data_IF_093855993278
#
_entry.id   IF_093855993278
#
_cell.length_a   1.000
_cell.length_b   1.000
_cell.length_c   1.000
_cell.angle_alpha   90.00
_cell.angle_beta   90.00
_cell.angle_gamma   90.00
#
_symmetry.space_group_name_H-M   'P 1'
#
loop_
_entity.id
_entity.type
_entity.pdbx_description
1 polymer ?
#
# COMPACT_ATOMS: atom_id res chain seq x y z
N UNK A 1 4.71 -21.73 3.05
CA UNK A 1 5.05 -20.36 3.55
C UNK A 1 4.49 -19.42 3.90
N UNK A 2 5.62 -18.76 4.41
CA UNK A 2 5.13 -17.58 5.33
C UNK A 2 5.28 -16.08 4.70
N UNK A 3 5.68 -16.45 3.38
CA UNK A 3 6.69 -15.49 2.96
C UNK A 3 5.95 -15.17 1.14
N UNK A 4 4.85 -13.85 1.06
CA UNK A 4 4.45 -13.52 -0.42
C UNK A 4 5.95 -12.42 -1.25
N UNK A 5 5.75 -12.23 -2.13
CA UNK A 5 6.70 -11.37 -2.96
C UNK A 5 6.14 -11.45 -4.69
N UNK A 6 6.03 -10.05 -4.65
CA UNK A 6 5.19 -9.67 -5.99
C UNK A 6 5.65 -7.87 -6.16
N UNK A 7 5.62 -7.41 -7.46
CA UNK A 7 5.80 -6.46 -8.24
C UNK A 7 4.44 -5.86 -8.69
N UNK A 8 4.22 -4.87 -8.27
CA UNK A 8 3.26 -3.95 -8.80
C UNK A 8 3.85 -2.88 -9.69
N UNK A 9 4.04 -2.55 -11.03
CA UNK A 9 3.89 -1.93 -11.94
C UNK A 9 3.22 -0.90 -11.89
N UNK A 10 3.60 0.50 -11.74
CA UNK A 10 3.03 1.60 -11.81
C UNK A 10 3.35 2.59 -10.43
N UNK A 11 2.99 4.52 -10.53
CA UNK A 11 3.62 4.98 -9.58
C UNK A 11 2.16 5.17 -8.27
N UNK A 12 2.12 4.59 -7.33
CA UNK A 12 1.08 5.19 -6.41
C UNK A 12 1.03 6.49 -6.23
N UNK A 13 0.03 7.23 -6.02
CA UNK A 13 -0.24 8.29 -5.21
C UNK A 13 0.15 8.65 -3.85
N UNK A 14 0.12 9.43 -3.34
CA UNK A 14 0.10 9.70 -2.12
C UNK A 14 -1.30 9.87 -1.12
N UNK A 15 -1.58 10.24 0.25
CA UNK A 15 -2.50 9.57 0.56
C UNK A 15 -3.27 11.37 0.44
N UNK A 16 -2.68 12.37 0.38
CA UNK A 16 -2.98 14.11 0.00
C UNK A 16 -3.48 14.12 -1.58
N UNK A 17 -3.14 13.10 -2.65
CA UNK A 17 -3.24 13.07 -3.81
C UNK A 17 -4.19 11.75 -3.68
N UNK A 18 -4.34 11.33 -2.97
CA UNK A 18 -5.42 10.16 -3.71
C UNK A 18 -7.24 10.78 -3.60
N UNK A 19 -7.26 12.01 -3.39
CA UNK A 19 -8.71 12.27 -2.93
C UNK A 19 -8.82 14.01 -3.77
N UNK A 20 -10.36 14.20 -4.12
CA UNK A 20 -10.41 15.52 -4.71
C UNK A 20 -11.86 15.69 -4.27
N UNK A 21 -11.16 17.18 -3.79
CA UNK A 21 -12.91 17.95 -3.25
C UNK A 21 -13.86 18.29 -4.55
N UNK A 22 -15.38 17.64 -4.72
CA UNK A 22 -15.93 18.16 -5.43
C UNK A 22 -17.11 18.15 -4.39
N UNK A 23 -18.15 19.24 -5.23
CA UNK A 23 -19.06 20.31 -4.29
C UNK A 23 -20.76 19.70 -5.20
N UNK A 24 -21.06 18.89 -4.56
CA UNK A 24 -22.64 18.33 -4.86
C UNK A 24 -23.71 19.39 -5.18
N UNK A 25 -24.04 19.33 -6.52
CA UNK A 25 -25.08 20.51 -7.34
C UNK A 25 -26.16 20.95 -6.25
N UNK A 26 -26.82 19.64 -5.58
CA UNK A 26 -28.01 20.41 -4.62
C UNK A 26 -27.90 20.46 -3.27
N UNK A 27 -27.07 19.80 -2.64
CA UNK A 27 -26.67 20.23 -1.21
C UNK A 27 -25.88 20.86 -1.05
N UNK A 28 -25.02 21.62 -1.83
CA UNK A 28 -23.73 22.30 -1.74
C UNK A 28 -22.58 21.88 -0.42
N UNK A 29 -22.78 21.18 -0.02
CA UNK A 29 -22.09 20.32 0.61
C UNK A 29 -20.38 19.95 0.07
N UNK A 30 -19.25 19.67 0.37
CA UNK A 30 -17.83 19.58 -0.20
C UNK A 30 -17.99 17.70 0.07
N UNK A 31 -17.54 17.47 -1.35
CA UNK A 31 -17.16 15.76 -0.94
C UNK A 31 -16.16 15.37 -1.28
N UNK A 32 -15.69 14.21 -0.65
CA UNK A 32 -14.05 13.92 -0.94
C UNK A 32 -14.21 12.41 -1.83
N UNK A 33 -13.82 12.64 -3.10
CA UNK A 33 -13.94 11.31 -3.95
C UNK A 33 -12.58 11.15 -4.00
N UNK A 34 -12.24 9.72 -4.63
CA UNK A 34 -10.87 9.48 -4.97
C UNK A 34 -10.67 10.14 -6.34
N UNK A 35 -9.21 10.52 -6.68
CA UNK A 35 -9.08 11.07 -7.68
C UNK A 35 -8.77 10.33 -8.57
N UNK A 36 -8.59 11.11 -10.08
CA UNK A 36 -8.81 10.39 -11.53
C UNK A 36 -7.61 8.99 -10.91
N UNK A 37 -6.46 9.49 -10.60
CA UNK A 37 -4.88 8.93 -10.58
C UNK A 37 -4.93 7.93 -9.56
N UNK A 38 -5.56 8.07 -8.45
CA UNK A 38 -5.85 7.08 -7.23
C UNK A 38 -6.97 6.05 -7.82
N UNK A 39 -8.09 6.30 -8.52
CA UNK A 39 -8.50 5.41 -9.74
C UNK A 39 -7.96 4.08 -10.69
N UNK A 40 -6.93 5.08 -11.27
CA UNK A 40 -6.18 4.74 -12.38
C UNK A 40 -5.09 3.52 -11.73
N UNK A 41 -4.73 4.08 -10.45
CA UNK A 41 -3.63 3.07 -9.81
C UNK A 41 -4.47 1.55 -9.10
N UNK A 42 -5.87 2.04 -8.88
CA UNK A 42 -6.82 1.20 -8.10
C UNK A 42 -6.72 -0.14 -8.87
N UNK A 43 -6.90 0.57 -10.41
CA UNK A 43 -7.44 -0.58 -11.52
C UNK A 43 -6.07 -1.48 -12.06
N UNK A 44 -4.66 -0.79 -12.19
CA UNK A 44 -3.79 -1.39 -12.13
C UNK A 44 -3.40 -2.29 -11.28
N UNK A 45 -3.31 -2.07 -9.70
CA UNK A 45 -3.05 -2.71 -8.92
C UNK A 45 -4.13 -3.95 -9.15
N UNK A 46 -5.44 -4.19 -9.45
CA UNK A 46 -6.12 -5.54 -8.99
C UNK A 46 -5.85 -5.94 -10.21
N UNK A 47 -5.51 -5.47 -11.68
CA UNK A 47 -4.93 -6.30 -12.53
C UNK A 47 -4.39 -7.18 -12.42
N UNK A 48 -3.13 -6.57 -11.78
CA UNK A 48 -1.31 -7.37 -11.63
C UNK A 48 -1.52 -8.05 -10.03
N UNK A 49 -2.46 -7.69 -9.15
CA UNK A 49 -2.05 -8.42 -7.73
C UNK A 49 -2.95 -9.96 -7.77
N UNK A 50 -2.06 -10.86 -7.63
CA UNK A 50 -2.16 -12.15 -7.55
C UNK A 50 -2.98 -12.25 -6.91
N UNK A 51 -4.26 -13.67 -7.17
CA UNK A 51 -5.32 -14.22 -6.43
C UNK A 51 -4.53 -15.40 -5.63
N UNK A 52 -5.50 -14.77 -4.67
CA UNK A 52 -5.14 -15.92 -3.47
C UNK A 52 -6.50 -16.86 -2.94
N UNK A 53 -6.19 -18.11 -2.43
CA UNK A 53 -7.96 -18.49 -1.85
C UNK A 53 -7.72 -17.70 -0.98
N UNK A 54 -7.55 -17.57 -0.21
CA UNK A 54 -8.55 -16.92 1.06
C UNK A 54 -7.17 -15.59 1.67
N UNK A 55 -7.72 -14.51 2.15
CA UNK A 55 -6.91 -13.68 2.76
C UNK A 55 -5.78 -14.05 3.85
N UNK A 56 -4.53 -13.72 3.97
CA UNK A 56 -3.57 -13.99 5.06
C UNK A 56 -4.57 -13.26 6.59
N UNK A 57 -4.14 -13.73 7.53
CA UNK A 57 -5.02 -13.71 8.99
C UNK A 57 -4.34 -14.09 10.07
N UNK A 58 -3.21 -13.67 10.13
CA UNK A 58 -2.17 -13.74 10.64
C UNK A 58 -1.41 -12.54 10.83
N UNK A 59 -0.54 -12.06 12.31
CA UNK A 59 0.14 -10.62 12.37
C UNK A 59 1.17 -10.63 11.29
N UNK A 60 1.47 -9.16 10.76
CA UNK A 60 2.11 -9.69 9.20
C UNK A 60 3.28 -8.49 9.54
N UNK A 61 4.48 -8.35 8.59
CA UNK A 61 5.70 -7.78 8.49
C UNK A 61 5.59 -7.42 6.70
N UNK A 62 5.08 -5.91 6.79
CA UNK A 62 4.93 -5.61 5.37
C UNK A 62 6.62 -4.55 5.18
N UNK A 63 7.18 -5.62 3.71
CA UNK A 63 8.52 -4.48 2.95
C UNK A 63 7.98 -4.36 1.73
N UNK A 64 8.26 -2.75 1.35
CA UNK A 64 7.60 -2.14 0.23
C UNK A 64 8.85 -1.75 -0.06
N UNK A 65 9.09 -1.92 -1.82
CA UNK A 65 10.29 -0.56 -2.41
C UNK A 65 9.27 -0.20 -3.28
N UNK A 66 9.25 1.19 -2.78
CA UNK A 66 8.57 1.61 -3.95
C UNK A 66 9.43 2.66 -5.13
N UNK A 67 9.12 2.43 -6.02
CA UNK A 67 10.35 3.18 -7.33
C UNK A 67 9.15 4.38 -7.69
N UNK A 68 9.84 5.32 -7.07
CA UNK A 68 8.88 6.31 -7.86
C UNK A 68 9.46 7.19 -9.27
N UNK A 69 8.88 7.66 -10.10
CA UNK A 69 9.72 8.45 -11.32
C UNK A 69 10.57 9.35 -10.83
N UNK A 70 10.50 10.47 -9.89
CA UNK A 70 11.24 11.40 -9.23
C UNK A 70 11.18 11.47 -7.53
N UNK A 71 12.22 12.00 -7.00
CA UNK A 71 12.08 12.45 -5.27
C UNK A 71 11.06 13.39 -5.18
N UNK A 72 10.56 14.01 -5.91
CA UNK A 72 9.40 14.51 -5.30
C UNK A 72 8.38 13.97 -4.76
N UNK A 73 7.40 12.96 -4.79
CA UNK A 73 6.55 12.52 -4.06
C UNK A 73 6.94 12.04 -2.67
N UNK A 74 6.07 12.14 -1.57
CA UNK A 74 6.51 11.52 -0.34
C UNK A 74 6.48 10.44 -0.45
N UNK A 75 7.18 9.75 0.47
CA UNK A 75 6.60 8.18 0.90
C UNK A 75 5.64 7.39 1.78
N UNK A 76 4.44 7.14 0.54
CA UNK A 76 3.46 6.79 1.07
C UNK A 76 2.64 5.94 0.77
N UNK A 77 2.91 4.53 2.01
CA UNK A 77 2.32 3.48 2.03
C UNK A 77 0.77 3.02 2.07
N UNK A 78 -0.04 4.19 2.00
CA UNK A 78 -1.54 3.93 2.28
C UNK A 78 -2.17 3.40 1.40
N UNK A 79 -2.75 3.89 0.37
CA UNK A 79 -2.99 2.88 -0.80
C UNK A 79 -2.62 1.63 -0.80
N UNK A 80 -1.70 1.82 -1.28
CA UNK A 80 -0.99 -0.11 -1.27
C UNK A 80 -1.27 -1.10 -0.17
N UNK A 81 -1.61 -0.54 1.06
CA UNK A 81 -1.82 -1.45 1.74
C UNK A 81 -3.55 -1.42 2.06
N UNK A 82 -4.33 -0.58 1.49
CA UNK A 82 -5.91 -0.24 1.26
C UNK A 82 -6.28 -1.30 -0.07
N UNK A 83 -5.39 -1.34 -0.72
CA UNK A 83 -5.62 -2.44 -1.87
C UNK A 83 -4.94 -3.76 -2.20
N UNK A 84 -4.22 -4.02 -0.95
CA UNK A 84 -3.62 -5.02 -0.23
C UNK A 84 -5.18 -5.76 0.31
N UNK A 85 -5.29 -5.17 0.96
CA UNK A 85 -7.19 -5.34 1.51
C UNK A 85 -7.84 -5.97 0.74
N UNK A 86 -8.45 -4.63 -0.47
CA UNK A 86 -9.57 -5.10 -1.20
C UNK A 86 -9.01 -6.41 -1.96
N UNK A 87 -8.02 -6.42 -2.58
CA UNK A 87 -7.41 -7.18 -3.29
C UNK A 87 -7.92 -8.76 -2.86
N UNK A 88 -7.91 -8.96 -1.40
CA UNK A 88 -8.11 -10.11 -0.50
C UNK A 88 -6.71 -10.72 -0.56
N UNK A 89 -5.87 -9.76 -0.46
CA UNK A 89 -4.30 -10.15 -0.17
C UNK A 89 -4.36 -10.69 1.69
N UNK A 90 -4.67 -9.60 2.39
CA UNK A 90 -4.45 -9.48 3.54
C UNK A 90 -5.75 -9.55 4.24
N UNK A 91 -5.96 -10.11 4.82
CA UNK A 91 -7.50 -9.87 5.89
C UNK A 91 -8.11 -8.56 6.48
N UNK A 92 -7.37 -7.64 6.71
CA UNK A 92 -7.30 -6.77 7.43
C UNK A 92 -5.98 -5.43 7.48
N UNK A 93 -6.31 -4.25 7.41
CA UNK A 93 -4.61 -3.93 7.06
C UNK A 93 -4.26 -3.88 8.69
N UNK A 94 -5.02 -3.96 9.73
CA UNK A 94 -5.09 -3.77 11.61
C UNK A 94 -3.89 -4.79 11.57
N UNK A 95 -3.53 -6.21 10.71
CA UNK A 95 -2.70 -7.02 11.17
C UNK A 95 -1.57 -6.90 10.57
N UNK A 96 -1.23 -5.52 9.89
CA UNK A 96 -0.14 -5.08 10.19
C UNK A 96 0.70 -4.56 10.67
N UNK A 97 1.56 -5.06 11.91
CA UNK A 97 2.32 -4.75 12.75
C UNK A 97 3.48 -4.30 12.56
N UNK A 98 3.91 -4.61 11.34
CA UNK A 98 5.64 -4.02 11.05
C UNK A 98 5.79 -3.72 9.45
N UNK A 99 6.07 -2.68 9.80
CA UNK A 99 6.27 -1.79 8.05
C UNK A 99 7.88 -1.97 8.03
N UNK A 100 8.43 -2.26 6.74
CA UNK A 100 9.47 -1.48 6.35
C UNK A 100 9.25 -0.77 4.93
N UNK A 101 9.39 -0.10 4.86
CA UNK A 101 9.35 1.03 3.83
C UNK A 101 10.32 1.86 3.46
N UNK A 102 10.29 1.93 2.25
CA UNK A 102 11.46 2.74 1.15
C UNK A 102 11.35 3.28 0.01
N UNK A 103 11.86 4.77 -0.03
CA UNK A 103 11.54 5.51 -1.11
C UNK A 103 12.90 4.95 -2.30
N UNK A 104 12.61 4.67 -3.25
CA UNK A 104 13.61 4.56 -4.75
C UNK A 104 13.04 5.28 -5.29
N UNK A 105 14.17 5.29 -6.81
CA UNK A 105 13.44 5.93 -7.76
C UNK A 105 14.05 5.45 -9.09
N UNK A 106 12.97 5.27 -10.21
CA UNK A 106 12.95 4.52 -11.42
C UNK A 106 12.25 5.21 -12.35
N UNK A 107 12.88 6.23 -12.74
CA UNK A 107 11.79 7.11 -13.70
C UNK A 107 11.10 6.29 -14.82
N UNK A 108 12.08 5.26 -15.82
CA UNK A 108 11.33 4.70 -16.60
C UNK A 108 10.74 3.79 -16.30
N UNK A 109 10.37 2.69 -15.34
CA UNK A 109 9.73 1.91 -14.34
C UNK A 109 9.21 1.99 -13.39
N UNK A 110 8.03 3.05 -12.88
CA UNK A 110 8.08 3.28 -11.49
C UNK A 110 7.44 1.93 -11.11
N UNK A 111 7.15 1.51 -10.02
CA UNK A 111 6.54 0.04 -9.23
C UNK A 111 7.02 -0.30 -7.75
N UNK A 112 5.85 -1.00 -7.54
CA UNK A 112 6.63 -1.75 -6.05
C UNK A 112 6.63 -2.93 -6.03
N UNK A 113 8.18 -2.94 -5.31
CA UNK A 113 8.50 -4.46 -4.65
C UNK A 113 7.47 -4.99 -3.26
N UNK A 114 6.65 -5.69 -3.28
CA UNK A 114 5.82 -5.99 -2.24
C UNK A 114 6.63 -7.32 -1.49
N UNK A 115 6.66 -7.32 -0.05
CA UNK A 115 7.26 -8.63 0.34
C UNK A 115 5.99 -8.57 1.25
N UNK A 116 5.36 -9.46 1.92
CA UNK A 116 4.35 -10.04 2.75
C UNK A 116 5.31 -11.23 3.54
N UNK A 117 5.46 -11.07 5.01
CA UNK A 117 5.86 -12.30 5.95
C UNK A 117 5.11 -12.69 7.11
N UNK A 118 5.24 -13.59 7.58
CA UNK A 118 4.32 -13.49 8.80
C UNK A 118 5.06 -13.01 9.91
N UNK A 119 4.55 -11.89 11.07
CA UNK A 119 5.03 -11.58 11.57
C UNK A 119 6.15 -12.05 12.79
N UNK A 120 7.16 -12.64 13.21
CA UNK A 120 8.03 -13.30 13.75
C UNK A 120 8.02 -12.53 15.03
N UNK A 121 7.26 -12.59 16.60
CA UNK A 121 7.63 -12.32 17.26
C UNK A 121 8.26 -12.56 18.24
N UNK A 122 9.66 -12.37 18.42
CA UNK A 122 11.05 -12.80 18.75
C UNK A 122 11.47 -11.66 19.81
N UNK A 123 10.92 -11.55 21.15
CA UNK A 123 11.31 -10.16 21.53
C UNK A 123 12.67 -9.90 21.44
N UNK A 124 13.74 -10.98 21.74
CA UNK A 124 15.24 -10.61 21.47
C UNK A 124 15.81 -10.04 20.35
N UNK A 125 15.10 -10.51 19.14
CA UNK A 125 15.64 -9.23 18.02
C UNK A 125 15.04 -7.84 17.70
N UNK A 126 14.12 -7.87 18.77
CA UNK A 126 13.41 -6.23 18.47
C UNK A 126 14.58 -5.27 19.21
N UNK A 127 14.41 -4.37 19.31
CA UNK A 127 15.09 -3.16 19.77
C UNK A 127 14.40 -2.75 21.47
N UNK A 128 14.29 -2.57 22.54
CA UNK A 128 14.11 -2.57 23.40
C UNK A 128 13.48 -0.78 23.21
N UNK A 129 12.15 -0.31 23.62
CA UNK A 129 11.15 0.65 23.33
C UNK A 129 11.55 1.48 24.63
N UNK A 130 12.47 2.10 24.95
CA UNK A 130 12.76 3.39 25.93
C UNK A 130 11.52 4.02 25.94
N UNK A 131 10.71 4.25 26.94
CA UNK A 131 9.52 5.00 26.93
C UNK A 131 10.27 6.13 28.40
#
# INVERSE_FOLDING_TARGET
MDVLEFVIYGEPCSKANSRRLVWHGTTKTPRFIKSKKALGYEGDFKKQCPVFGAPLEYELAVTLNIFYRTQRPDLDESLILDLLQKCGVIRNDRLVREKHIYHAIDKAMPRTHIKIARRIDDKKSRPEVLI
#
